data_IF_133237150311
#
_entry.id   IF_133237150311
#
_cell.length_a   1.000
_cell.length_b   1.000
_cell.length_c   1.000
_cell.angle_alpha   90.00
_cell.angle_beta   90.00
_cell.angle_gamma   90.00
#
_symmetry.space_group_name_H-M   'P 1'
#
loop_
_entity.id
_entity.type
_entity.pdbx_description
1 polymer ?
#
# COMPACT_ATOMS: atom_id res chain seq x y z
N UNK A 1 11.25 11.34 -10.05
CA UNK A 1 10.78 9.80 -10.13
C UNK A 1 11.05 9.72 -11.89
N UNK A 2 12.13 8.79 -12.37
CA UNK A 2 12.33 8.97 -13.95
C UNK A 2 11.34 8.16 -14.32
N UNK A 3 10.67 8.52 -15.82
CA UNK A 3 9.51 8.13 -16.22
C UNK A 3 9.38 6.35 -16.18
N UNK A 4 10.74 5.69 -16.66
CA UNK A 4 11.10 4.61 -16.96
C UNK A 4 10.44 3.78 -15.55
N UNK A 5 10.71 4.34 -14.64
CA UNK A 5 10.16 4.10 -13.28
C UNK A 5 8.91 4.00 -13.19
N UNK A 6 8.04 5.10 -13.18
CA UNK A 6 6.85 5.88 -13.64
C UNK A 6 6.04 4.33 -14.36
N UNK A 7 6.86 4.20 -15.51
CA UNK A 7 5.99 3.44 -16.30
C UNK A 7 5.82 1.74 -15.73
N UNK A 8 7.02 1.26 -15.16
CA UNK A 8 7.17 0.25 -14.21
C UNK A 8 6.34 0.00 -13.20
N UNK A 9 6.11 1.27 -12.43
CA UNK A 9 4.97 1.02 -11.64
C UNK A 9 3.97 0.78 -12.14
N UNK A 10 3.55 1.65 -13.40
CA UNK A 10 2.18 1.21 -13.88
C UNK A 10 1.98 0.08 -14.51
N UNK A 11 2.71 -0.68 -14.79
CA UNK A 11 2.86 -2.04 -15.51
C UNK A 11 2.47 -2.67 -14.43
N UNK A 12 3.31 -2.70 -13.54
CA UNK A 12 2.91 -3.78 -12.16
C UNK A 12 1.37 -3.36 -11.52
N UNK A 13 1.21 -1.96 -11.33
CA UNK A 13 0.22 -1.88 -10.07
C UNK A 13 -0.83 -2.58 -11.47
N UNK A 14 -0.87 -2.55 -12.55
CA UNK A 14 -2.33 -3.16 -13.33
C UNK A 14 -2.13 -4.54 -13.45
N UNK A 15 -0.70 -4.81 -13.35
CA UNK A 15 -0.97 -6.53 -12.79
C UNK A 15 -1.42 -7.52 -11.26
N UNK A 16 -1.22 -5.98 -10.22
CA UNK A 16 -2.04 -6.54 -9.38
C UNK A 16 -3.59 -5.82 -9.29
N UNK A 17 -3.82 -4.80 -9.82
CA UNK A 17 -5.04 -4.51 -9.59
C UNK A 17 -5.52 -3.79 -11.25
N UNK A 18 -6.15 -5.13 -12.24
CA UNK A 18 -6.33 -5.08 -13.34
C UNK A 18 -7.58 -4.23 -13.68
N UNK A 19 -8.48 -4.52 -12.55
CA UNK A 19 -9.83 -3.72 -12.66
C UNK A 19 -9.45 -1.92 -12.15
N UNK A 20 -8.34 -1.47 -11.27
CA UNK A 20 -8.37 -0.10 -10.88
C UNK A 20 -6.86 0.34 -11.30
N UNK A 21 -6.25 -0.12 -11.98
CA UNK A 21 -4.99 0.07 -12.64
C UNK A 21 -4.99 1.58 -12.95
N UNK A 22 -3.83 2.36 -12.27
CA UNK A 22 -3.26 3.69 -12.14
C UNK A 22 -1.92 4.08 -13.21
N UNK A 23 -2.19 5.12 -14.00
CA UNK A 23 -0.95 5.18 -15.03
C UNK A 23 -0.28 6.03 -14.29
N UNK A 24 1.04 6.06 -15.10
CA UNK A 24 2.37 6.36 -15.06
C UNK A 24 1.80 8.15 -14.54
N UNK A 25 1.04 8.83 -14.99
CA UNK A 25 0.80 9.88 -14.50
C UNK A 25 0.16 10.08 -13.09
N UNK A 26 -0.57 8.73 -12.85
CA UNK A 26 -1.05 8.99 -11.27
C UNK A 26 -0.06 8.98 -10.40
N UNK A 27 0.93 7.94 -10.39
CA UNK A 27 2.05 7.54 -9.52
C UNK A 27 3.18 9.09 -9.58
N UNK A 28 2.81 10.07 -10.57
CA UNK A 28 3.80 11.10 -10.80
C UNK A 28 3.10 12.13 -10.07
N UNK A 29 1.56 12.31 -9.95
CA UNK A 29 0.33 13.07 -9.00
C UNK A 29 0.32 12.66 -7.72
N UNK A 30 0.64 11.86 -6.82
CA UNK A 30 1.19 11.28 -6.08
C UNK A 30 2.31 11.58 -5.61
N UNK A 31 3.42 11.27 -6.15
CA UNK A 31 4.57 11.99 -5.58
C UNK A 31 4.59 13.77 -5.74
N UNK A 32 4.31 14.21 -6.45
CA UNK A 32 4.32 15.39 -6.86
C UNK A 32 3.28 15.92 -5.18
N UNK A 33 1.79 15.25 -4.80
CA UNK A 33 1.48 15.74 -3.22
C UNK A 33 1.71 15.07 -2.25
N UNK A 34 3.01 15.12 -2.49
CA UNK A 34 3.93 14.77 -0.97
C UNK A 34 3.82 12.98 -0.66
N UNK A 35 2.98 12.28 -1.49
CA UNK A 35 3.51 10.70 -1.12
C UNK A 35 4.90 9.89 -1.46
N UNK A 36 5.29 9.42 -0.69
CA UNK A 36 6.61 8.76 -0.39
C UNK A 36 6.12 7.30 -1.47
N UNK A 37 6.80 6.98 -2.28
CA UNK A 37 7.07 5.69 -3.04
C UNK A 37 8.15 4.43 -2.90
N UNK A 38 8.11 3.47 -2.21
CA UNK A 38 9.07 2.67 -2.51
C UNK A 38 8.75 1.65 -3.08
N UNK A 39 9.60 1.12 -4.15
CA UNK A 39 9.50 0.26 -5.71
C UNK A 39 10.67 -0.54 -5.69
N UNK A 40 10.34 -2.00 -5.77
CA UNK A 40 11.35 -2.78 -6.01
C UNK A 40 10.71 -3.62 -7.37
N UNK A 41 11.63 -4.55 -7.92
CA UNK A 41 11.30 -5.17 -9.25
C UNK A 41 9.84 -5.45 -9.08
N UNK A 42 10.15 -6.46 -8.12
CA UNK A 42 8.60 -6.98 -8.04
C UNK A 42 7.45 -7.00 -6.98
N UNK A 43 7.65 -5.54 -6.37
CA UNK A 43 6.55 -4.82 -5.39
C UNK A 43 6.73 -3.41 -4.82
N UNK A 44 5.75 -2.72 -4.85
CA UNK A 44 5.66 -1.30 -4.40
C UNK A 44 4.52 -0.82 -3.66
N UNK A 45 4.92 -0.14 -2.84
CA UNK A 45 4.34 0.57 -1.69
C UNK A 45 4.06 2.24 -1.61
N UNK A 46 3.33 2.81 -1.52
CA UNK A 46 3.17 4.12 -1.83
C UNK A 46 1.73 4.31 -0.60
N UNK A 47 2.89 5.41 0.35
CA UNK A 47 2.11 6.13 1.85
C UNK A 47 1.86 7.39 1.79
N UNK A 48 1.33 8.31 2.51
CA UNK A 48 1.63 9.44 2.60
C UNK A 48 1.43 9.77 4.26
N UNK A 49 2.67 10.56 5.08
CA UNK A 49 2.27 11.26 5.92
C UNK A 49 1.99 12.27 6.68
N UNK A 50 1.08 12.33 7.76
CA UNK A 50 0.84 13.80 7.95
C UNK A 50 0.37 14.06 9.86
N UNK A 51 1.74 14.92 10.06
CA UNK A 51 2.05 14.29 11.44
C UNK A 51 2.18 13.59 11.85
N UNK A 52 1.71 13.31 12.74
CA UNK A 52 2.79 11.49 13.43
C UNK A 52 1.91 10.19 13.33
N UNK A 53 1.04 10.42 11.86
CA UNK A 53 0.25 9.30 11.24
C UNK A 53 0.68 9.57 9.93
N UNK A 54 0.30 8.06 9.57
CA UNK A 54 0.71 7.46 8.31
C UNK A 54 -0.40 6.53 7.17
N UNK A 55 -0.73 6.67 6.45
CA UNK A 55 -1.56 6.19 5.38
C UNK A 55 -0.98 5.40 4.49
N UNK A 56 -1.45 3.72 4.23
CA UNK A 56 -0.85 3.25 3.11
C UNK A 56 -1.99 3.26 2.10
N UNK A 57 -1.62 3.86 0.63
CA UNK A 57 -2.45 4.29 -0.06
C UNK A 57 -2.70 3.03 -1.01
N UNK A 58 -1.03 2.12 -1.63
CA UNK A 58 -1.42 1.19 -2.06
C UNK A 58 -0.19 0.39 -1.74
N UNK A 59 -0.32 -0.81 -2.05
CA UNK A 59 0.70 -1.89 -1.91
C UNK A 59 0.33 -2.87 -2.63
N UNK A 60 1.50 -3.35 -3.63
CA UNK A 60 1.20 -4.29 -4.35
C UNK A 60 2.45 -5.77 -5.04
N UNK A 61 2.63 -6.93 -4.85
CA UNK A 61 3.54 -7.82 -5.33
C UNK A 61 3.11 -8.22 -6.38
N UNK A 62 4.02 -8.46 -7.65
CA UNK A 62 3.75 -9.61 -9.21
C UNK A 62 3.39 -10.67 -8.30
N UNK A 63 2.24 -11.07 -9.20
CA UNK A 63 1.92 -12.13 -8.88
C UNK A 63 2.42 -13.27 -8.53
N UNK A 64 3.40 -13.72 -9.70
CA UNK A 64 4.40 -14.72 -9.51
C UNK A 64 5.39 -14.50 -8.75
N UNK A 65 5.47 -13.07 -7.85
CA UNK A 65 6.91 -13.19 -6.95
C UNK A 65 5.46 -13.56 -5.38
N UNK A 66 4.62 -13.25 -5.19
CA UNK A 66 3.64 -13.43 -3.95
C UNK A 66 4.27 -15.24 -3.54
N UNK A 67 4.09 -14.73 -2.05
CA UNK A 67 4.22 -15.34 -0.84
C UNK A 67 6.15 -15.44 -0.35
N UNK A 68 6.45 -14.80 -1.09
CA UNK A 68 8.26 -14.63 -0.55
C UNK A 68 8.26 -13.57 0.02
N UNK A 69 7.61 -13.05 1.02
CA UNK A 69 7.95 -12.33 1.95
C UNK A 69 7.68 -10.77 1.55
N UNK A 70 7.35 -10.44 -0.02
CA UNK A 70 8.17 -9.28 -0.28
C UNK A 70 7.21 -8.33 0.00
N UNK A 71 5.83 -8.49 0.22
CA UNK A 71 5.31 -6.95 0.96
C UNK A 71 5.49 -7.15 2.03
N UNK A 72 6.37 -8.42 3.23
CA UNK A 72 6.59 -8.29 4.47
C UNK A 72 7.46 -7.57 4.32
N UNK A 73 8.50 -7.55 3.77
CA UNK A 73 9.80 -6.26 3.71
C UNK A 73 9.34 -5.57 3.73
N UNK A 74 8.62 -4.98 2.35
CA UNK A 74 8.39 -3.38 2.60
C UNK A 74 8.02 -2.75 3.13
N UNK A 75 6.67 -3.54 4.15
CA UNK A 75 6.44 -2.90 5.48
C UNK A 75 7.14 -2.60 6.40
N UNK A 76 8.17 -3.49 6.70
CA UNK A 76 9.16 -3.25 7.35
C UNK A 76 10.32 -2.25 7.35
N UNK A 77 10.83 -2.18 5.79
CA UNK A 77 10.99 -0.58 5.45
C UNK A 77 10.74 0.91 6.02
N UNK A 78 9.12 0.45 5.17
CA UNK A 78 8.61 1.68 5.73
C UNK A 78 8.13 2.07 6.94
N UNK A 79 8.22 1.32 7.57
CA UNK A 79 7.78 1.14 9.11
C UNK A 79 8.96 1.94 9.77
N UNK A 80 10.34 1.47 9.41
CA UNK A 80 11.52 2.09 9.36
C UNK A 80 11.53 3.04 9.34
N UNK A 81 11.78 4.29 8.28
CA UNK A 81 11.69 5.00 7.94
C UNK A 81 10.79 6.24 8.57
N UNK A 82 9.38 5.91 8.49
CA UNK A 82 8.22 6.61 8.86
C UNK A 82 8.39 6.81 10.51
N UNK A 83 9.25 5.80 11.34
CA UNK A 83 9.79 5.67 12.85
C UNK A 83 10.49 7.02 13.48
N UNK A 84 11.49 7.18 12.06
CA UNK A 84 12.78 8.27 12.13
C UNK A 84 11.80 9.44 11.76
N UNK A 85 11.06 9.67 11.19
CA UNK A 85 9.88 10.60 11.35
C UNK A 85 8.92 11.07 12.41
N UNK A 86 8.96 10.19 13.18
CA UNK A 86 8.01 10.43 14.58
C UNK A 86 6.70 9.90 14.12
N UNK A 87 6.01 9.35 13.24
CA UNK A 87 5.09 8.66 12.66
C UNK A 87 4.95 7.67 14.28
N UNK A 88 3.77 7.31 14.61
CA UNK A 88 3.24 6.55 16.06
C UNK A 88 1.88 5.58 15.28
N UNK A 89 1.59 5.73 14.33
CA UNK A 89 0.37 5.16 13.70
C UNK A 89 0.58 4.71 12.39
N UNK A 90 -0.01 3.61 11.83
CA UNK A 90 0.04 3.52 10.21
C UNK A 90 -2.00 3.14 10.13
N UNK A 91 -2.47 3.50 8.60
CA UNK A 91 -3.98 3.00 8.74
C UNK A 91 -3.96 2.99 6.99
N UNK A 92 -4.39 1.84 7.15
CA UNK A 92 -4.56 1.11 5.35
C UNK A 92 -6.42 0.56 5.72
N UNK A 93 -6.77 0.74 3.68
CA UNK A 93 -8.00 0.26 3.81
C UNK A 93 -7.95 -0.90 2.51
N UNK A 94 -8.72 -2.10 3.08
CA UNK A 94 -8.80 -3.37 1.90
C UNK A 94 -9.96 -3.95 1.99
N UNK A 95 -10.03 -4.34 0.65
CA UNK A 95 -11.49 -5.39 0.10
C UNK A 95 -11.41 -6.08 1.31
N UNK A 96 -12.30 -5.95 1.74
CA UNK A 96 -13.45 -7.25 2.52
C UNK A 96 -13.26 -8.67 1.71
N UNK A 97 -13.52 -8.56 0.54
CA UNK A 97 -12.93 -9.72 -0.05
C UNK A 97 -11.26 -10.10 -0.29
N UNK A 98 -10.41 -9.37 -0.05
CA UNK A 98 -8.95 -9.76 -0.18
C UNK A 98 -8.60 -10.69 1.20
N UNK A 99 -8.80 -11.67 1.06
CA UNK A 99 -8.04 -12.59 2.45
C UNK A 99 -7.00 -12.49 2.67
N UNK A 100 -6.07 -13.14 1.80
CA UNK A 100 -4.44 -13.06 1.16
C UNK A 100 -4.21 -11.76 2.09
N UNK A 101 -4.77 -10.69 1.43
CA UNK A 101 -3.68 -9.42 2.15
C UNK A 101 -4.80 -8.62 3.81
N UNK A 102 -5.68 -9.11 4.35
CA UNK A 102 -5.90 -9.27 5.51
C UNK A 102 -5.56 -10.16 6.63
N UNK A 103 -4.92 -11.58 6.10
CA UNK A 103 -4.37 -12.08 6.91
C UNK A 103 -2.94 -11.54 6.89
N UNK A 104 -2.09 -10.92 5.93
CA UNK A 104 -0.24 -10.61 5.66
C UNK A 104 -1.09 -9.79 6.68
N UNK A 105 -1.95 -8.42 6.73
CA UNK A 105 -1.80 -7.06 7.85
C UNK A 105 -2.16 -7.87 9.02
N UNK A 106 -2.87 -8.07 9.33
CA UNK A 106 -2.57 -9.40 10.88
C UNK A 106 -1.85 -9.82 10.81
N UNK A 107 -0.51 -10.76 10.37
CA UNK A 107 0.36 -11.04 10.69
C UNK A 107 1.61 -9.95 10.73
N UNK A 108 1.34 -8.78 10.28
CA UNK A 108 2.23 -7.97 10.49
C UNK A 108 1.58 -6.75 11.57
N UNK A 109 0.88 -6.96 12.16
CA UNK A 109 0.55 -6.37 13.56
C UNK A 109 -0.72 -5.40 13.71
N UNK A 110 -1.40 -5.32 12.07
CA UNK A 110 -2.70 -4.23 12.13
C UNK A 110 -3.76 -5.21 12.71
N UNK A 111 -4.36 -4.25 13.31
CA UNK A 111 -5.90 -4.74 13.67
C UNK A 111 -7.14 -4.10 12.98
N UNK A 112 -8.01 -4.62 12.46
CA UNK A 112 -9.35 -4.20 12.55
C UNK A 112 -9.86 -2.95 13.19
N UNK A 113 -10.07 -2.09 12.43
CA UNK A 113 -10.78 -0.49 13.66
C UNK A 113 -12.14 0.21 12.93
N UNK A 114 -12.53 -0.36 12.22
CA UNK A 114 -13.82 -0.28 11.34
C UNK A 114 -14.17 -0.87 9.94
N UNK A 115 -15.18 0.08 9.13
CA UNK A 115 -15.77 -0.70 8.28
C UNK A 115 -16.61 0.09 6.96
N UNK A 116 -16.41 0.63 5.97
CA UNK A 116 -16.71 0.88 5.33
C UNK A 116 -17.69 0.40 3.95
N UNK A 117 -19.20 0.36 4.46
CA UNK A 117 -20.08 -0.18 3.28
C UNK A 117 -19.69 0.21 1.95
N UNK A 118 -20.23 -0.80 1.52
CA UNK A 118 -19.70 -0.98 -0.09
C UNK A 118 -18.96 0.22 -1.03
N UNK A 119 -17.83 0.06 -0.15
CA UNK A 119 -17.10 1.11 -0.80
C UNK A 119 -15.90 1.25 -1.87
N UNK A 120 -15.76 0.01 -2.12
CA UNK A 120 -15.33 -1.40 -3.48
C UNK A 120 -16.12 -1.66 -4.46
N UNK A 121 -17.27 -0.76 -5.22
CA UNK A 121 -17.23 -1.48 -6.69
C UNK A 121 -18.85 -2.25 -5.29
N UNK A 122 -19.49 -1.97 -4.27
CA UNK A 122 -20.48 -2.67 -3.46
C UNK A 122 -19.77 -3.70 -2.79
N UNK A 123 -18.85 -3.92 -2.66
CA UNK A 123 -17.80 -4.32 -1.57
C UNK A 123 -17.10 -3.84 -0.60
N UNK A 124 -17.05 -4.19 0.86
CA UNK A 124 -17.45 -3.50 1.78
C UNK A 124 -15.57 -2.89 1.61
N UNK A 125 -15.08 -2.26 2.24
CA UNK A 125 -13.65 -1.91 3.20
C UNK A 125 -13.37 -2.16 4.53
N UNK A 126 -12.48 -2.79 4.75
CA UNK A 126 -12.12 -3.18 6.02
C UNK A 126 -11.13 -1.77 6.57
N UNK A 127 -10.99 -1.13 7.10
CA UNK A 127 -9.93 -0.32 8.19
C UNK A 127 -9.29 -0.94 8.93
N UNK A 128 -8.16 -0.46 8.83
CA UNK A 128 -7.22 -1.39 9.82
C UNK A 128 -6.24 -0.46 10.32
N UNK A 129 -5.26 -0.14 11.50
CA UNK A 129 -4.77 0.16 12.06
C UNK A 129 -3.17 -0.11 12.86
N UNK A 130 -2.22 0.04 12.66
CA UNK A 130 -1.23 -0.45 13.29
C UNK A 130 -0.67 1.08 14.22
N UNK A 131 -0.31 0.61 15.39
CA UNK A 131 0.47 0.88 16.11
C UNK A 131 2.32 1.11 16.51
N UNK A 132 2.76 2.00 16.24
CA UNK A 132 4.35 1.85 16.18
C UNK A 132 5.13 2.11 16.89
#
# INVERSE_FOLDING_TARGET
MPKKMLNKLADLHKLCFPHRSWTADDFSDLKKSGCEILASENGFIVWRTVCDEAEIITIGVHPAARGDGIATAMLTLMEHEIKKAGVKKIFLEVSAENAPAIALYKKCGFVQNGRRPKYYDGIDAILMKKEI
#
